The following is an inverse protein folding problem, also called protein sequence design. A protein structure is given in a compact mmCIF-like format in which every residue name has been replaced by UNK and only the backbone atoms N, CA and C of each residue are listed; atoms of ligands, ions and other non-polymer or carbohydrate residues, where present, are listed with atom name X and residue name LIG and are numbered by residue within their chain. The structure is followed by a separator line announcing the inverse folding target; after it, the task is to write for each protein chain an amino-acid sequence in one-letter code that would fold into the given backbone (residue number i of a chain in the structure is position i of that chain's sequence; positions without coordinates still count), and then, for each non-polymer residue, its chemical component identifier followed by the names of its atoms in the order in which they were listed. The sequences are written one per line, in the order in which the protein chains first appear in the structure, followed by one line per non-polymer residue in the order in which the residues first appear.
data_IF_940651372493
#
_entry.id   IF_940651372493
#
_cell.length_a   1.000
_cell.length_b   1.000
_cell.length_c   1.000
_cell.angle_alpha   90.00
_cell.angle_beta   90.00
_cell.angle_gamma   90.00
#
_symmetry.space_group_name_H-M   'P 1'
#
loop_
_entity.id
_entity.type
_entity.pdbx_description
1 polymer ?
#
# COMPACT_ATOMS: atom_id res chain seq x y z
N UNK A 1 -13.78 -5.24 -6.12
CA UNK A 1 -13.77 -4.16 -5.58
C UNK A 1 -13.16 -4.61 -4.21
N UNK A 2 -13.54 -5.63 -3.45
CA UNK A 2 -13.10 -6.61 -2.06
C UNK A 2 -11.67 -7.18 -2.26
N UNK A 3 -11.74 -7.97 -3.42
CA UNK A 3 -10.54 -8.91 -4.03
C UNK A 3 -9.17 -7.92 -4.30
N UNK A 4 -10.00 -6.72 -4.89
CA UNK A 4 -8.92 -5.75 -5.50
C UNK A 4 -8.01 -5.05 -4.42
N UNK A 5 -8.93 -4.70 -2.99
CA UNK A 5 -8.41 -4.21 -1.80
C UNK A 5 -7.37 -5.07 -1.20
N UNK A 6 -7.65 -6.35 -1.54
CA UNK A 6 -6.57 -7.57 -0.76
C UNK A 6 -5.67 -7.32 -1.46
N UNK A 7 -5.49 -7.82 -2.73
CA UNK A 7 -4.09 -7.80 -3.86
C UNK A 7 -3.16 -6.21 -3.17
N UNK A 8 -4.20 -5.03 -3.58
CA UNK A 8 -3.26 -4.04 -3.32
C UNK A 8 -2.69 -4.18 -1.97
N UNK A 9 -3.26 -4.39 -0.70
CA UNK A 9 -2.76 -4.59 0.67
C UNK A 9 -1.48 -5.31 0.49
N UNK A 10 -1.95 -6.70 0.04
CA UNK A 10 -0.69 -7.55 -0.34
C UNK A 10 0.26 -7.29 -0.27
N UNK A 11 0.21 -6.07 -1.95
CA UNK A 11 1.63 -6.07 -2.72
C UNK A 11 1.99 -4.41 -1.83
N UNK A 12 1.40 -3.52 -1.31
CA UNK A 12 2.13 -2.66 -0.18
C UNK A 12 2.66 -3.23 0.84
N UNK A 13 2.51 -4.18 1.14
CA UNK A 13 2.86 -4.97 2.53
C UNK A 13 4.28 -5.63 2.51
N UNK A 14 4.31 -6.51 1.44
CA UNK A 14 5.36 -7.24 0.38
C UNK A 14 6.49 -6.03 -0.13
N UNK A 15 6.20 -4.41 -0.41
CA UNK A 15 6.92 -3.46 -0.97
C UNK A 15 7.71 -2.90 0.40
N UNK A 16 6.43 -2.63 1.03
CA UNK A 16 7.29 -2.04 2.81
C UNK A 16 8.27 -3.92 3.13
N UNK A 17 8.02 -4.35 3.62
CA UNK A 17 8.94 -5.57 3.96
C UNK A 17 10.49 -5.90 2.98
N UNK A 18 10.04 -5.69 1.97
CA UNK A 18 11.15 -6.46 0.83
C UNK A 18 12.18 -4.52 0.66
N UNK A 19 11.62 -3.75 0.35
CA UNK A 19 12.53 -2.42 0.17
C UNK A 19 11.95 -1.84 1.32
N UNK A 20 12.02 -1.70 2.15
CA UNK A 20 12.35 -0.48 3.41
C UNK A 20 12.81 -1.62 4.99
N UNK A 21 12.75 -3.18 5.00
CA UNK A 21 12.96 -3.58 5.75
C UNK A 21 11.97 -3.37 7.51
N UNK A 22 11.14 -2.59 7.12
CA UNK A 22 10.92 -2.00 8.74
C UNK A 22 9.26 -2.37 8.57
N UNK A 23 8.94 -2.70 10.46
CA UNK A 23 7.86 -3.21 10.41
C UNK A 23 7.11 -2.08 10.21
N UNK A 24 5.84 -2.75 10.13
CA UNK A 24 4.29 -1.86 10.09
C UNK A 24 4.18 -0.47 10.99
N UNK A 25 4.98 -0.53 12.29
CA UNK A 25 4.84 0.19 13.39
C UNK A 25 5.69 1.46 13.14
N UNK A 26 7.15 0.97 12.80
CA UNK A 26 8.32 1.64 12.39
C UNK A 26 7.91 2.63 11.05
N UNK A 27 7.32 1.92 9.82
CA UNK A 27 7.13 2.58 8.89
C UNK A 27 5.94 4.00 8.81
N UNK A 28 4.61 3.06 9.56
CA UNK A 28 3.65 3.79 10.04
C UNK A 28 3.96 5.28 11.04
N UNK A 29 4.89 5.25 12.06
CA UNK A 29 5.53 5.95 12.64
C UNK A 29 6.04 7.42 11.75
N UNK A 30 7.12 7.09 11.24
CA UNK A 30 8.21 7.89 10.74
C UNK A 30 7.55 9.12 9.57
N UNK A 31 6.46 8.18 9.03
CA UNK A 31 5.54 8.80 7.62
C UNK A 31 3.99 9.41 8.36
N UNK A 32 4.39 9.55 9.58
CA UNK A 32 2.75 10.42 9.87
C UNK A 32 1.41 9.41 9.58
N UNK A 33 1.45 8.04 9.66
CA UNK A 33 0.79 6.89 9.13
C UNK A 33 0.52 6.40 10.84
N UNK A 34 -1.49 6.75 10.74
CA UNK A 34 -1.98 6.32 11.70
C UNK A 34 -1.65 4.57 12.05
N UNK A 35 -1.07 3.84 12.61
CA UNK A 35 -0.43 2.21 12.66
C UNK A 35 -1.65 1.45 11.94
N UNK A 36 -2.74 1.93 12.62
CA UNK A 36 -4.41 1.06 12.03
C UNK A 36 -4.80 1.36 11.05
N UNK A 37 -4.60 2.35 10.46
CA UNK A 37 -4.94 3.08 9.45
C UNK A 37 -4.26 1.92 8.53
N UNK A 38 -2.57 1.97 8.01
CA UNK A 38 -1.70 1.06 7.46
C UNK A 38 -2.20 -0.38 7.78
N UNK A 39 -2.56 -0.92 8.67
CA UNK A 39 -2.52 -2.01 9.04
C UNK A 39 -4.63 -2.53 8.26
N UNK A 40 -5.13 -1.66 8.54
CA UNK A 40 -6.46 -2.38 7.24
C UNK A 40 -6.16 -1.77 6.06
N UNK A 41 -5.37 -1.17 5.15
CA UNK A 41 -4.83 -0.96 3.89
C UNK A 41 -4.32 -2.07 3.71
N UNK A 42 -3.11 -3.11 4.21
CA UNK A 42 -2.31 -3.92 4.08
C UNK A 42 -3.01 -5.01 4.00
N UNK A 43 -4.12 -4.98 4.83
CA UNK A 43 -4.96 -6.35 5.02
C UNK A 43 -6.20 -6.28 4.02
N UNK A 44 -6.40 -5.13 3.20
CA UNK A 44 -7.55 -4.76 1.91
C UNK A 44 -9.24 -4.83 3.07
N UNK A 45 -8.58 -4.05 4.61
CA UNK A 45 -9.79 -3.89 4.94
C UNK A 45 -10.72 -2.50 4.88
N UNK A 46 -9.47 -1.50 4.38
CA UNK A 46 -10.19 -0.28 4.56
C UNK A 46 -9.34 0.48 3.01
N UNK A 47 -9.95 1.30 1.83
CA UNK A 47 -9.70 2.02 1.13
C UNK A 47 -8.97 3.09 1.15
N UNK A 48 -7.60 3.16 1.06
CA UNK A 48 -6.69 3.67 1.24
C UNK A 48 -7.06 5.65 0.51
N UNK A 49 -7.29 6.19 0.86
CA UNK A 49 -7.38 7.84 0.89
C UNK A 49 -5.87 8.22 0.47
N UNK A 50 -6.24 9.16 -0.76
CA UNK A 50 -5.06 9.69 -1.67
C UNK A 50 -3.98 10.04 -1.11
N UNK A 51 -4.51 11.41 0.33
CA UNK A 51 -3.29 11.96 1.10
C UNK A 51 -2.49 10.80 1.83
N UNK A 52 -3.39 9.37 2.50
CA UNK A 52 -2.14 8.63 2.91
C UNK A 52 -1.39 8.02 1.94
N UNK A 53 -1.77 7.73 0.71
CA UNK A 53 -1.29 6.73 -0.15
C UNK A 53 0.20 7.89 -1.07
N UNK A 54 0.14 9.28 -0.27
CA UNK A 54 1.08 10.65 -0.91
C UNK A 54 2.13 10.06 0.39
N UNK A 55 1.70 9.87 1.65
CA UNK A 55 2.80 9.88 2.92
C UNK A 55 3.50 8.45 1.95
N UNK A 56 2.78 7.32 2.31
CA UNK A 56 3.33 6.30 1.79
C UNK A 56 4.40 6.08 0.91
N UNK A 57 3.90 7.09 -0.72
CA UNK A 57 5.04 7.17 -1.36
C UNK A 57 6.30 8.03 -1.20
N UNK A 58 6.57 8.66 -0.39
CA UNK A 58 7.39 9.57 0.55
C UNK A 58 8.25 8.58 1.03
N UNK A 59 7.52 7.26 1.69
CA UNK A 59 7.99 6.09 2.76
C UNK A 59 8.78 5.65 2.00
N UNK A 60 8.73 5.41 0.44
CA UNK A 60 9.67 4.95 -0.08
C UNK A 60 10.84 5.63 -1.18
N UNK A 61 10.92 6.81 -1.14
CA UNK A 61 11.29 7.77 -1.02
C UNK A 61 11.08 8.06 -3.03
N UNK A 62 9.80 7.73 -3.28
CA UNK A 62 9.32 7.48 -4.87
C UNK A 62 8.53 8.51 -4.94
N UNK A 63 8.21 9.02 -6.62
CA UNK A 63 6.97 9.24 -7.44
C UNK A 63 6.05 8.68 -6.50
N UNK A 64 4.36 9.99 -6.87
CA UNK A 64 3.35 9.15 -6.97
C UNK A 64 2.56 8.12 -7.65
N UNK A 65 3.12 8.39 -8.75
CA UNK A 65 3.25 7.81 -9.93
C UNK A 65 4.07 6.15 -10.60
N UNK A 66 5.11 6.41 -9.71
CA UNK A 66 6.60 5.38 -9.45
C UNK A 66 6.12 4.53 -8.72
N UNK A 67 5.31 5.07 -7.45
CA UNK A 67 4.56 4.18 -6.34
C UNK A 67 3.68 3.46 -6.95
N UNK A 68 2.65 3.68 -7.61
CA UNK A 68 1.83 3.10 -8.03
C UNK A 68 1.80 1.87 -8.95
N UNK A 69 2.95 2.37 -10.13
CA UNK A 69 3.83 1.70 -11.01
C UNK A 69 4.29 0.26 -10.29
N UNK A 70 5.04 0.67 -9.08
CA UNK A 70 5.77 -0.73 -8.01
C UNK A 70 4.78 -1.47 -7.59
N UNK A 71 3.41 -0.57 -7.10
CA UNK A 71 2.28 -1.40 -6.51
C UNK A 71 2.01 -2.68 -7.21
N UNK A 72 1.47 -2.16 -8.28
CA UNK A 72 1.13 -3.20 -9.75
C UNK A 72 1.95 -4.19 -10.43
N UNK A 73 3.04 -3.72 -10.48
CA UNK A 73 3.85 -4.81 -10.57
C UNK A 73 4.44 -5.64 -9.80
N UNK A 74 3.30 -5.66 -8.15
CA UNK A 74 3.75 -6.89 -7.15
C UNK A 74 2.75 -7.36 -6.94
N UNK A 75 1.10 -6.94 -7.60
CA UNK A 75 0.37 -7.92 -7.67
C UNK A 75 0.14 -9.09 -8.47
N UNK A 76 -0.58 -9.91 -8.27
CA UNK A 76 -0.41 -11.24 -8.89
C UNK A 76 -1.16 -11.12 -10.33
N UNK A 77 -2.74 -10.56 -9.87
CA UNK A 77 -3.43 -10.44 -11.17
C UNK A 77 -4.04 -9.00 -11.65
N UNK A 78 -3.83 -8.61 -13.01
CA UNK A 78 -4.58 -7.52 -13.32
C UNK A 78 -6.24 -8.08 -12.78
N UNK A 79 -6.83 -7.51 -12.02
CA UNK A 79 -8.17 -7.39 -11.83
C UNK A 79 -8.68 -6.07 -12.06
N UNK A 80 -9.39 -6.19 -12.77
CA UNK A 80 -10.73 -4.74 -13.10
C UNK A 80 -11.62 -4.06 -12.08
N UNK A 81 -11.62 -3.02 -11.35
CA UNK A 81 -13.19 -2.88 -10.94
C UNK A 81 -14.17 -3.07 -11.34
N UNK A 82 -14.27 -4.13 -12.53
CA UNK A 82 -15.78 -4.28 -13.16
C UNK A 82 -16.16 -5.65 -12.73
N UNK A 83 -15.47 -6.61 -12.45
CA UNK A 83 -14.91 -7.67 -12.29
C UNK A 83 -15.73 -8.24 -10.82
N UNK A 84 -16.32 -7.09 -10.36
CA UNK A 84 -17.13 -7.17 -9.33
C UNK A 84 -18.26 -5.92 -9.01
#
# INVERSE_FOLDING_TARGET
MQEYLKQFGKALRKLRTSQTGKSLRMFAYEYDIPCATLSRIENGQREAQLTTLKRISEGFGLTFGDFIKKIENEMETKITLKDE
#
